data_IF_252675602794
#
_entry.id   IF_252675602794
#
_cell.length_a   1.000
_cell.length_b   1.000
_cell.length_c   1.000
_cell.angle_alpha   90.00
_cell.angle_beta   90.00
_cell.angle_gamma   90.00
#
_symmetry.space_group_name_H-M   'P 1'
#
loop_
_entity.id
_entity.type
_entity.pdbx_description
1 polymer ?
#
# COMPACT_ATOMS: atom_id res chain seq x y z
N UNK A 1 -2.79 15.41 -18.78
CA UNK A 1 -3.68 15.52 -16.85
C UNK A 1 -2.24 14.89 -16.59
N UNK A 2 -1.84 15.71 -15.03
CA UNK A 2 -1.16 15.15 -13.93
C UNK A 2 -2.11 14.58 -13.43
N UNK A 3 -2.08 13.32 -13.14
CA UNK A 3 -2.61 12.18 -12.32
C UNK A 3 -2.34 12.89 -10.22
N UNK A 4 -3.36 13.65 -10.14
CA UNK A 4 -3.24 13.98 -8.93
C UNK A 4 -2.68 12.31 -8.10
N UNK A 5 -1.91 12.76 -7.22
CA UNK A 5 -0.82 11.68 -6.45
C UNK A 5 -2.29 10.96 -5.02
N UNK A 6 -3.26 10.80 -5.27
CA UNK A 6 -4.22 10.35 -4.79
C UNK A 6 -3.68 9.28 -3.91
N UNK A 7 -3.50 9.44 -2.49
CA UNK A 7 -3.21 8.65 -1.25
C UNK A 7 -4.33 7.88 -0.62
N UNK A 8 -3.78 7.17 0.17
CA UNK A 8 -4.68 6.47 0.99
C UNK A 8 -5.55 7.67 1.48
N UNK A 9 -5.20 8.39 2.65
CA UNK A 9 -5.70 9.34 3.02
C UNK A 9 -7.29 10.09 2.45
N UNK A 10 -7.00 10.30 1.28
CA UNK A 10 -7.65 10.74 0.29
C UNK A 10 -8.96 9.71 0.05
N UNK A 11 -8.90 8.29 0.70
CA UNK A 11 -9.93 7.73 0.39
C UNK A 11 -11.01 7.09 1.52
N UNK A 12 -11.94 6.74 0.92
CA UNK A 12 -12.95 6.33 2.35
C UNK A 12 -12.16 4.47 2.68
N UNK A 13 -12.40 4.60 3.60
CA UNK A 13 -12.38 3.04 4.69
C UNK A 13 -12.82 1.76 3.19
N UNK A 14 -13.91 2.28 2.54
CA UNK A 14 -13.82 0.90 1.57
C UNK A 14 -13.24 0.69 0.37
N UNK A 15 -12.91 2.05 0.00
CA UNK A 15 -11.58 2.14 -1.32
C UNK A 15 -10.45 2.04 -0.53
N UNK A 16 -9.93 2.05 0.85
CA UNK A 16 -8.98 1.78 1.51
C UNK A 16 -8.88 0.20 0.95
N UNK A 17 -9.80 -0.66 1.87
CA UNK A 17 -10.11 -2.05 1.73
C UNK A 17 -9.65 -2.35 0.21
N UNK A 18 -10.12 -2.33 -0.85
CA UNK A 18 -10.17 -2.17 -1.90
C UNK A 18 -8.88 -1.75 -2.96
N UNK A 19 -7.97 -1.01 -1.93
CA UNK A 19 -6.63 -0.66 -2.46
C UNK A 19 -5.68 -2.35 -1.46
N UNK A 20 -5.81 -3.10 -1.06
CA UNK A 20 -5.17 -4.14 -0.42
C UNK A 20 -4.82 -4.75 -1.52
N UNK A 21 -3.66 -5.63 -1.35
CA UNK A 21 -2.92 -6.36 -2.39
C UNK A 21 -2.63 -5.81 -4.00
N UNK A 22 -2.88 -4.26 -3.70
CA UNK A 22 -2.58 -3.14 -5.16
C UNK A 22 -1.11 -3.02 -4.83
N UNK A 23 0.04 -2.42 -5.84
CA UNK A 23 0.68 -2.18 -5.90
C UNK A 23 0.93 -0.27 -4.85
N UNK A 24 1.59 0.27 -4.10
CA UNK A 24 1.61 1.62 -3.66
C UNK A 24 3.11 2.05 -3.93
N UNK A 25 3.12 3.56 -4.25
CA UNK A 25 4.40 4.22 -3.87
C UNK A 25 4.37 4.87 -2.47
N UNK A 26 5.71 4.47 -1.86
CA UNK A 26 5.33 4.64 -0.18
C UNK A 26 6.69 5.57 -0.19
N UNK A 27 7.15 5.34 1.15
CA UNK A 27 7.97 6.65 1.16
C UNK A 27 9.29 6.17 0.56
N UNK A 28 9.90 4.78 1.11
CA UNK A 28 11.40 3.89 0.99
C UNK A 28 11.07 3.61 -0.84
N UNK A 29 9.82 3.72 -1.66
CA UNK A 29 9.96 3.20 -3.09
C UNK A 29 8.49 2.23 -3.34
N UNK A 30 8.99 1.26 -3.94
CA UNK A 30 7.62 0.12 -4.49
C UNK A 30 7.28 -0.24 -3.43
N UNK A 31 5.69 -0.64 -2.88
CA UNK A 31 5.67 -1.28 -2.17
C UNK A 31 4.04 -2.46 -2.08
N UNK A 32 3.75 -3.27 -1.69
CA UNK A 32 2.53 -4.02 -1.72
C UNK A 32 1.88 -3.71 -0.78
N UNK A 33 0.64 -3.02 -0.64
CA UNK A 33 -0.18 -3.08 0.07
C UNK A 33 -1.11 -4.46 0.89
N UNK A 34 -0.67 -4.52 2.21
CA UNK A 34 -1.13 -5.47 2.79
C UNK A 34 -2.07 -5.83 3.46
N UNK A 35 -2.36 -4.77 4.02
CA UNK A 35 -3.48 -4.09 4.95
C UNK A 35 -3.96 -2.79 4.76
N UNK A 36 -5.05 -2.27 5.33
CA UNK A 36 -5.13 -1.09 5.80
C UNK A 36 -5.50 -0.81 6.86
N UNK A 37 -4.95 -0.51 8.07
CA UNK A 37 -5.35 -0.69 9.63
C UNK A 37 -6.17 0.29 9.98
N UNK A 38 -7.20 0.30 10.86
CA UNK A 38 -8.03 1.63 11.35
C UNK A 38 -7.60 2.07 12.27
N UNK A 39 -7.76 3.46 11.76
CA UNK A 39 -7.09 4.84 12.60
C UNK A 39 -6.60 4.66 14.44
N UNK A 40 -5.51 5.07 14.47
CA UNK A 40 -5.35 6.01 15.74
C UNK A 40 -5.14 7.12 15.86
N UNK A 41 -6.36 7.95 16.37
CA UNK A 41 -7.00 9.41 16.04
C UNK A 41 -5.84 10.42 15.66
N UNK A 42 -4.23 10.01 16.19
CA UNK A 42 -3.39 11.42 15.65
C UNK A 42 -2.93 10.84 14.54
N UNK A 43 -3.11 9.75 14.18
CA UNK A 43 -2.41 9.91 12.61
C UNK A 43 -3.47 9.74 10.94
N UNK A 44 -4.37 9.81 11.35
CA UNK A 44 -5.59 9.21 10.56
C UNK A 44 -5.67 7.95 9.41
N UNK A 45 -4.81 7.18 10.26
CA UNK A 45 -4.35 5.46 9.85
C UNK A 45 -3.47 5.43 9.22
N UNK A 46 -2.87 4.53 9.32
CA UNK A 46 -1.47 3.04 8.52
C UNK A 46 -1.51 2.57 8.12
N UNK A 47 -1.23 1.85 7.25
CA UNK A 47 -1.22 0.36 6.35
C UNK A 47 0.09 -0.33 6.36
N UNK A 48 -0.13 -1.68 6.31
CA UNK A 48 1.28 -2.65 6.28
C UNK A 48 1.49 -2.44 4.75
N UNK A 49 3.29 -2.28 4.31
CA UNK A 49 3.62 -2.42 3.09
C UNK A 49 4.80 -2.87 3.50
N UNK A 50 4.66 -4.17 2.39
CA UNK A 50 5.74 -4.74 1.80
C UNK A 50 6.72 -4.47 0.57
N UNK A 51 7.78 -3.58 1.26
CA UNK A 51 8.81 -3.28 -0.10
C UNK A 51 9.33 -4.29 -1.01
N UNK A 52 9.62 -3.89 -1.87
CA UNK A 52 9.50 -5.20 -3.27
C UNK A 52 11.45 -4.62 -3.33
N UNK A 53 11.74 -3.67 -3.05
CA UNK A 53 13.26 -3.24 -3.19
C UNK A 53 14.12 -3.15 -1.77
N UNK A 54 15.57 -2.72 -2.36
CA UNK A 54 16.30 -3.07 -0.84
C UNK A 54 15.75 -2.33 0.67
N UNK A 55 15.01 -1.79 0.95
CA UNK A 55 14.37 -1.15 1.78
C UNK A 55 14.24 -2.78 3.14
N UNK A 56 15.02 -2.55 4.09
CA UNK A 56 14.97 -3.93 5.09
C UNK A 56 13.28 -4.03 5.21
N UNK A 57 13.00 -4.78 5.15
CA UNK A 57 11.29 -5.70 5.40
C UNK A 57 10.27 -4.43 5.60
N UNK A 58 9.12 -5.40 5.82
CA UNK A 58 7.32 -4.79 5.04
C UNK A 58 7.34 -3.51 6.95
N UNK A 59 6.96 -2.55 6.31
CA UNK A 59 6.72 -1.40 7.40
C UNK A 59 5.22 -0.91 7.81
N UNK A 60 5.07 -0.61 8.70
CA UNK A 60 3.77 0.51 8.56
C UNK A 60 3.84 1.96 8.18
N UNK A 61 3.47 2.42 7.18
CA UNK A 61 3.17 3.36 6.44
C UNK A 61 2.02 4.51 6.66
N UNK A 62 1.98 5.76 6.64
CA UNK A 62 0.97 6.36 7.41
C UNK A 62 0.28 6.61 6.05
N UNK A 63 -1.08 6.69 6.21
CA UNK A 63 -2.16 6.76 4.61
C UNK A 63 -1.77 8.04 3.77
N UNK A 64 -0.77 8.96 4.55
CA UNK A 64 -0.55 10.41 3.59
C UNK A 64 0.40 10.20 2.61
N UNK A 65 1.28 9.10 2.44
CA UNK A 65 2.41 8.94 1.76
C UNK A 65 1.98 7.46 1.03
N UNK A 66 1.24 6.65 1.41
CA UNK A 66 0.64 5.84 0.08
C UNK A 66 0.08 6.39 -0.90
N UNK A 67 0.58 6.18 -2.05
CA UNK A 67 -0.16 6.49 -3.01
C UNK A 67 -0.61 5.15 -4.37
N UNK A 68 -1.53 4.58 -3.91
CA UNK A 68 -1.90 3.10 -4.70
C UNK A 68 -1.97 3.17 -6.60
N UNK A 69 -1.48 2.72 -7.06
CA UNK A 69 -0.99 2.39 -8.51
C UNK A 69 -1.68 1.36 -9.21
N UNK A 70 -3.24 2.31 -9.57
CA UNK A 70 -4.10 2.30 -10.81
C UNK A 70 -4.18 1.45 -11.83
N UNK A 71 -2.70 1.17 -12.47
CA UNK A 71 -1.91 1.63 -13.66
C UNK A 71 -1.36 -0.14 -13.43
N UNK A 72 -0.97 -0.77 -12.52
CA UNK A 72 -0.48 -1.75 -12.52
C UNK A 72 -1.65 -3.08 -11.81
N UNK A 73 -1.46 -4.33 -12.70
CA UNK A 73 -1.86 -5.39 -12.27
C UNK A 73 -2.34 -5.50 -10.64
N UNK A 74 -3.16 -6.29 -9.97
CA UNK A 74 -2.82 -6.69 -8.46
C UNK A 74 -1.28 -7.50 -8.59
N UNK A 75 -1.15 -7.07 -6.86
CA UNK A 75 0.07 -7.53 -6.33
C UNK A 75 0.13 -9.18 -6.24
N UNK A 76 -0.82 -8.97 -5.73
CA UNK A 76 -1.32 -10.28 -5.29
C UNK A 76 -1.75 -11.66 -6.02
N UNK A 77 -1.18 -12.70 -6.18
CA UNK A 77 -1.71 -13.89 -7.00
C UNK A 77 -2.96 -13.95 -6.74
N UNK A 78 -3.37 -14.59 -7.99
CA UNK A 78 -5.11 -14.70 -8.25
C UNK A 78 -5.75 -15.79 -6.96
N UNK A 79 -5.15 -16.12 -6.37
CA UNK A 79 -5.23 -17.47 -5.18
C UNK A 79 -5.75 -16.26 -3.75
N UNK A 80 -5.60 -14.99 -3.61
CA UNK A 80 -5.83 -13.97 -3.20
C UNK A 80 -4.47 -13.67 -1.98
N UNK A 81 -3.59 -14.22 -2.02
CA UNK A 81 -2.55 -14.07 -1.27
C UNK A 81 -1.02 -13.23 -1.93
N UNK A 82 -0.63 -12.32 -0.80
CA UNK A 82 0.60 -11.74 -1.20
C UNK A 82 1.69 -12.92 -2.08
N UNK A 83 2.56 -12.41 -3.44
CA UNK A 83 3.54 -13.33 -3.95
C UNK A 83 4.43 -13.66 -2.69
N UNK A 84 4.53 -14.58 -2.57
CA UNK A 84 6.03 -14.91 -1.47
C UNK A 84 7.16 -14.25 -1.22
N UNK A 85 7.25 -14.11 -0.30
CA UNK A 85 8.56 -12.91 0.23
C UNK A 85 9.74 -13.40 -0.59
N UNK A 86 10.07 -12.78 -1.64
CA UNK A 86 11.66 -13.53 -2.35
C UNK A 86 12.59 -12.86 -1.40
N UNK A 87 12.89 -13.38 -0.31
CA UNK A 87 14.79 -13.09 0.29
C UNK A 87 15.24 -13.77 -0.75
N UNK A 88 15.92 -12.43 -1.22
CA UNK A 88 17.22 -12.38 -1.96
C UNK A 88 18.29 -12.89 -0.87
#
# INVERSE_FOLDING_TARGET
MTEHNRTLLDMTPEEREQCVGMWVNATCGLGILKSSTISDERFKGFAYVEYTDDCDEAAEEPYRVLAPRFDLPRAWNPDGTPPSPSRR
#
